data_IF_894655392256
#
_entry.id   IF_894655392256
#
_cell.length_a   1.000
_cell.length_b   1.000
_cell.length_c   1.000
_cell.angle_alpha   90.00
_cell.angle_beta   90.00
_cell.angle_gamma   90.00
#
_symmetry.space_group_name_H-M   'P 1'
#
loop_
_entity.id
_entity.type
_entity.pdbx_description
1 polymer ?
#
# COMPACT_ATOMS: atom_id res chain seq x y z
N UNK A 1 10.29 14.60 3.16
CA UNK A 1 9.37 13.72 2.22
C UNK A 1 8.44 12.53 2.90
N UNK A 2 7.47 12.02 1.83
CA UNK A 2 7.68 10.58 1.92
C UNK A 2 7.77 9.93 0.44
N UNK A 3 7.96 8.90 0.82
CA UNK A 3 8.65 7.57 0.04
C UNK A 3 7.35 6.47 -0.50
N UNK A 4 6.34 6.29 -1.26
CA UNK A 4 5.68 4.90 -1.56
C UNK A 4 6.30 4.08 -2.15
N UNK A 5 6.08 2.89 -1.56
CA UNK A 5 6.85 1.77 -2.54
C UNK A 5 6.26 0.33 -3.24
N UNK A 6 4.66 1.06 -2.96
CA UNK A 6 3.96 -0.77 -3.09
C UNK A 6 2.43 0.17 -4.27
N UNK A 7 2.61 1.43 -4.73
CA UNK A 7 1.61 2.18 -5.65
C UNK A 7 1.48 1.13 -7.03
N UNK A 8 2.49 0.85 -7.11
CA UNK A 8 2.47 -0.07 -8.97
C UNK A 8 3.16 -1.25 -8.80
N UNK A 9 3.48 -1.72 -7.93
CA UNK A 9 4.33 -3.07 -7.59
C UNK A 9 4.27 -3.67 -6.05
N UNK A 10 4.65 -4.51 -5.46
CA UNK A 10 5.23 -4.96 -4.22
C UNK A 10 6.47 -5.12 -3.90
N UNK A 11 7.43 -3.91 -3.81
CA UNK A 11 9.06 -3.74 -3.74
C UNK A 11 9.14 -4.94 -2.47
N UNK A 12 8.82 -4.69 -1.14
CA UNK A 12 9.15 -5.85 -0.17
C UNK A 12 8.67 -7.54 -0.42
N UNK A 13 8.00 -7.50 -1.41
CA UNK A 13 7.83 -9.20 -1.80
C UNK A 13 9.06 -9.69 -2.72
N UNK A 14 9.18 -8.41 -3.98
CA UNK A 14 9.98 -8.72 -4.90
C UNK A 14 11.39 -8.18 -5.21
N UNK A 15 11.80 -7.20 -4.66
CA UNK A 15 12.60 -6.10 -4.96
C UNK A 15 13.64 -5.94 -3.55
N UNK A 16 13.29 -6.78 -2.50
CA UNK A 16 14.26 -6.48 -1.24
C UNK A 16 15.53 -5.77 -1.32
N UNK A 17 16.26 -6.63 -1.87
CA UNK A 17 17.72 -6.76 -2.75
C UNK A 17 18.21 -5.37 -2.87
N UNK A 18 17.22 -4.56 -3.93
CA UNK A 18 16.94 -3.93 -4.78
C UNK A 18 16.88 -1.97 -3.88
N UNK A 19 15.76 -2.57 -3.08
CA UNK A 19 15.73 -1.45 -2.02
C UNK A 19 16.82 -0.98 -1.12
N UNK A 20 17.32 -2.32 -0.54
CA UNK A 20 18.53 -2.10 -0.05
C UNK A 20 19.56 -1.26 -0.98
N UNK A 21 20.11 -1.41 -1.58
CA UNK A 21 20.83 -1.11 -2.64
C UNK A 21 20.16 0.34 -2.66
N UNK A 22 19.36 0.59 -3.18
CA UNK A 22 18.75 1.87 -3.07
C UNK A 22 19.05 2.49 -1.81
N UNK A 23 18.90 1.73 -0.99
CA UNK A 23 19.07 3.21 0.44
C UNK A 23 20.63 3.70 0.62
N UNK A 24 21.29 2.46 0.12
CA UNK A 24 23.00 2.59 0.54
C UNK A 24 23.22 3.27 -0.18
N UNK A 25 22.69 3.76 -1.76
CA UNK A 25 23.59 4.60 -2.32
C UNK A 25 22.83 5.65 -2.52
N UNK A 26 21.84 6.16 -1.48
CA UNK A 26 20.85 7.31 -1.28
C UNK A 26 19.88 8.18 -2.55
N UNK A 27 19.54 7.33 -3.50
CA UNK A 27 18.72 7.19 -4.88
C UNK A 27 18.19 6.81 -5.11
N UNK A 28 17.13 6.82 -6.04
CA UNK A 28 16.31 6.02 -6.98
C UNK A 28 16.21 6.98 -8.33
N UNK A 29 15.83 6.38 -9.45
CA UNK A 29 15.57 6.81 -10.83
C UNK A 29 14.36 6.16 -11.16
N UNK A 30 13.18 6.91 -11.61
CA UNK A 30 12.04 6.39 -11.19
C UNK A 30 11.55 6.98 -12.64
N UNK A 31 11.34 6.63 -13.72
CA UNK A 31 10.88 6.27 -14.92
C UNK A 31 9.37 7.03 -14.68
N UNK A 32 9.05 7.55 -15.82
CA UNK A 32 7.12 8.68 -15.84
C UNK A 32 7.04 7.30 -16.66
N UNK A 33 5.65 6.55 -16.06
CA UNK A 33 5.06 6.01 -17.34
C UNK A 33 3.94 6.34 -18.11
N UNK A 34 4.20 7.57 -17.98
CA UNK A 34 3.11 8.33 -19.40
C UNK A 34 3.62 9.24 -20.35
N UNK A 35 5.76 9.41 -20.08
CA UNK A 35 6.29 9.88 -20.32
C UNK A 35 7.56 9.33 -20.09
N UNK A 36 7.72 7.89 -21.06
CA UNK A 36 9.59 7.33 -21.36
C UNK A 36 10.53 7.85 -21.03
N UNK A 37 10.57 9.13 -21.89
CA UNK A 37 12.30 9.29 -21.67
C UNK A 37 12.29 10.59 -20.56
N UNK A 38 10.96 10.97 -19.36
CA UNK A 38 11.09 11.55 -18.64
C UNK A 38 11.53 11.08 -16.86
N UNK A 39 12.43 10.88 -16.52
CA UNK A 39 13.15 10.04 -15.69
C UNK A 39 12.98 11.05 -14.20
N UNK A 40 12.50 10.78 -13.33
CA UNK A 40 12.83 11.65 -11.60
C UNK A 40 13.75 10.93 -10.66
N UNK A 41 14.98 11.72 -10.14
CA UNK A 41 15.53 11.08 -9.22
C UNK A 41 15.28 11.42 -7.89
N UNK A 42 14.68 10.76 -7.23
CA UNK A 42 14.44 10.75 -5.97
C UNK A 42 15.38 10.60 -4.74
N UNK A 43 15.85 11.12 -3.90
CA UNK A 43 16.50 11.14 -2.57
C UNK A 43 16.05 10.17 -1.75
N UNK A 44 16.88 9.65 -1.34
CA UNK A 44 16.56 8.39 -0.26
C UNK A 44 17.07 8.72 1.06
N UNK A 45 18.22 9.68 0.98
CA UNK A 45 18.67 10.21 2.25
C UNK A 45 17.37 10.57 3.50
N UNK A 46 18.06 9.61 4.56
CA UNK A 46 17.46 9.83 5.45
C UNK A 46 17.36 11.33 6.66
N UNK A 47 17.97 11.99 5.74
CA UNK A 47 17.64 14.11 5.76
C UNK A 47 16.48 14.37 5.27
N UNK A 48 15.87 13.80 4.38
CA UNK A 48 15.19 13.92 3.06
C UNK A 48 13.54 13.19 3.24
N UNK A 49 14.16 11.99 3.47
CA UNK A 49 12.68 11.13 3.49
C UNK A 49 12.58 10.76 5.02
N UNK A 50 11.08 12.09 5.32
CA UNK A 50 10.30 11.56 6.79
C UNK A 50 9.89 10.09 6.99
N UNK A 51 9.33 9.20 6.10
CA UNK A 51 8.42 8.29 6.45
C UNK A 51 8.66 7.14 4.64
N UNK A 52 8.85 6.07 4.64
CA UNK A 52 8.66 4.89 3.49
C UNK A 52 6.92 4.28 4.01
N UNK A 53 6.55 4.37 2.90
CA UNK A 53 5.38 3.66 2.79
C UNK A 53 5.44 2.79 2.10
N UNK A 54 4.97 1.09 2.67
CA UNK A 54 4.96 0.41 2.32
C UNK A 54 3.61 -0.61 2.08
N UNK A 55 3.50 -0.93 0.68
CA UNK A 55 1.97 -1.98 0.50
C UNK A 55 2.53 -3.38 0.18
N UNK A 56 2.18 -4.29 0.79
CA UNK A 56 2.39 -5.56 0.22
C UNK A 56 1.58 -6.47 0.71
N UNK A 57 1.89 -7.79 0.04
CA UNK A 57 1.04 -8.70 0.11
C UNK A 57 1.98 -9.99 0.59
N UNK A 58 2.98 -9.46 0.91
CA UNK A 58 4.16 -10.75 1.41
C UNK A 58 5.30 -9.44 1.73
N UNK A 59 5.53 -9.41 3.37
CA UNK A 59 6.79 -8.58 3.96
C UNK A 59 7.29 -9.80 4.50
N UNK A 60 7.59 -11.01 4.26
CA UNK A 60 8.39 -12.11 4.81
C UNK A 60 10.18 -11.33 4.05
N UNK A 61 10.49 -11.16 3.18
CA UNK A 61 11.50 -10.82 2.54
C UNK A 61 12.41 -9.86 2.95
N UNK A 62 11.87 -8.88 3.74
CA UNK A 62 12.15 -7.65 3.92
C UNK A 62 12.61 -7.61 5.41
N UNK A 63 11.35 -8.96 6.25
CA UNK A 63 11.86 -9.03 7.79
C UNK A 63 13.22 -8.89 8.28
N UNK A 64 13.96 -9.90 7.63
CA UNK A 64 15.61 -9.88 8.24
C UNK A 64 15.97 -8.49 7.64
N UNK A 65 15.87 -7.48 7.49
CA UNK A 65 16.42 -6.70 7.20
C UNK A 65 16.02 -5.13 7.26
N UNK A 66 14.56 -4.92 8.39
CA UNK A 66 14.25 -4.31 9.49
C UNK A 66 15.12 -3.27 9.71
N UNK A 67 16.44 -3.73 10.33
CA UNK A 67 17.48 -2.50 10.86
C UNK A 67 18.14 -1.48 9.23
N UNK A 68 17.57 -1.93 8.59
CA UNK A 68 18.43 -0.89 7.28
C UNK A 68 16.91 0.16 7.39
N UNK A 69 16.14 -0.16 7.79
CA UNK A 69 15.02 0.81 7.83
C UNK A 69 15.30 2.13 9.27
N UNK A 70 15.72 1.85 10.22
CA UNK A 70 15.79 1.86 11.75
C UNK A 70 16.09 3.41 11.97
N UNK A 71 16.56 4.14 10.47
CA UNK A 71 16.64 5.78 9.84
C UNK A 71 15.60 6.49 9.77
N UNK A 72 14.34 5.45 9.28
CA UNK A 72 13.39 6.03 8.72
C UNK A 72 12.41 6.14 9.25
N UNK A 73 11.18 7.06 9.33
CA UNK A 73 9.66 6.71 9.74
C UNK A 73 9.56 5.17 8.84
N UNK A 74 8.39 4.45 9.27
CA UNK A 74 7.86 3.52 8.39
C UNK A 74 6.38 3.52 8.84
N UNK A 75 5.93 3.10 7.63
CA UNK A 75 4.25 2.71 7.75
C UNK A 75 3.86 1.70 7.16
N UNK A 76 3.23 0.66 7.47
CA UNK A 76 3.04 -0.99 6.52
C UNK A 76 1.79 -0.82 6.17
N UNK A 77 1.14 -0.93 4.92
CA UNK A 77 0.20 -1.70 4.49
C UNK A 77 -0.16 -2.87 4.18
N UNK A 78 -0.47 -4.03 4.54
CA UNK A 78 0.07 -5.31 4.48
C UNK A 78 -1.19 -5.82 3.78
N UNK A 79 -1.43 -6.22 2.40
CA UNK A 79 -2.79 -7.04 1.97
C UNK A 79 -2.86 -8.00 2.17
N UNK A 80 -4.33 -8.92 3.33
CA UNK A 80 -4.51 -9.79 3.47
C UNK A 80 -6.19 -10.09 3.31
N UNK A 81 -6.00 -10.59 2.16
CA UNK A 81 -7.91 -10.66 1.17
C UNK A 81 -8.15 -12.55 1.90
N UNK A 82 -9.33 -13.10 1.77
CA UNK A 82 -9.29 -14.02 1.65
C UNK A 82 -9.55 -15.18 0.95
N UNK A 83 -8.77 -14.21 -0.29
CA UNK A 83 -8.81 -15.18 -1.82
C UNK A 83 -8.07 -16.17 -2.00
N UNK A 84 -8.24 -17.10 -2.15
CA UNK A 84 -7.39 -18.70 -2.95
C UNK A 84 -6.35 -17.99 -4.07
N UNK A 85 -5.74 -19.14 -4.30
CA UNK A 85 -4.46 -19.09 -5.63
C UNK A 85 -5.55 -18.44 -6.81
N UNK A 86 -6.87 -19.03 -6.90
CA UNK A 86 -8.00 -18.74 -8.08
C UNK A 86 -8.05 -16.94 -8.13
N UNK A 87 -7.86 -16.38 -7.37
CA UNK A 87 -7.29 -14.90 -7.77
C UNK A 87 -6.45 -14.46 -7.27
N UNK A 88 -5.29 -15.05 -6.29
CA UNK A 88 -4.32 -14.29 -5.91
C UNK A 88 -3.07 -15.63 -6.37
N UNK A 89 -2.69 -16.01 -7.81
CA UNK A 89 -1.76 -16.60 -7.87
C UNK A 89 -0.23 -17.19 -6.92
N UNK A 90 0.09 -15.96 -6.70
CA UNK A 90 1.40 -15.56 -6.33
C UNK A 90 1.79 -15.15 -5.28
N UNK A 91 0.15 -15.07 -3.97
CA UNK A 91 0.24 -14.71 -2.88
C UNK A 91 0.59 -15.52 -1.86
N UNK A 92 1.18 -15.11 -0.92
CA UNK A 92 2.07 -16.70 0.03
C UNK A 92 0.44 -16.85 0.96
N UNK A 93 0.69 -18.12 1.60
CA UNK A 93 -0.75 -18.89 2.59
C UNK A 93 -1.03 -17.63 3.43
N UNK A 94 -2.77 -17.50 3.58
CA UNK A 94 -2.54 -16.38 4.35
C UNK A 94 -2.43 -16.44 6.43
N UNK A 95 -2.14 -17.73 6.34
CA UNK A 95 -2.07 -18.00 7.87
C UNK A 95 -0.17 -17.68 7.88
N UNK A 96 0.77 -17.47 6.88
CA UNK A 96 1.96 -17.27 6.74
C UNK A 96 1.81 -15.48 6.76
N UNK A 97 1.17 -15.04 5.94
CA UNK A 97 1.23 -13.46 6.02
C UNK A 97 0.55 -12.74 6.99
N UNK A 98 -0.36 -13.42 7.85
CA UNK A 98 -0.52 -13.22 9.50
C UNK A 98 0.62 -13.26 10.43
N UNK A 99 1.41 -14.44 10.71
CA UNK A 99 2.42 -14.31 11.50
C UNK A 99 3.45 -13.38 10.87
N UNK A 100 3.85 -13.66 9.71
CA UNK A 100 4.90 -12.15 9.23
C UNK A 100 4.22 -10.49 9.12
N UNK A 101 2.90 -10.32 9.42
CA UNK A 101 1.99 -9.17 9.45
C UNK A 101 2.96 -9.06 11.34
N UNK A 102 2.41 -10.23 12.29
CA UNK A 102 2.46 -10.04 13.69
C UNK A 102 4.19 -9.33 13.98
N UNK A 103 4.81 -10.31 13.11
CA UNK A 103 6.60 -10.37 13.60
C UNK A 103 6.41 -9.02 13.04
N UNK A 104 6.50 -8.38 12.11
CA UNK A 104 6.15 -6.86 11.60
C UNK A 104 5.92 -5.96 12.56
N UNK A 105 4.52 -6.06 13.30
CA UNK A 105 4.10 -5.54 13.89
C UNK A 105 4.79 -5.05 15.38
N UNK A 106 5.33 -6.31 15.95
CA UNK A 106 6.14 -6.92 17.00
C UNK A 106 7.96 -5.34 17.17
N UNK A 107 7.75 -5.52 15.75
CA UNK A 107 9.16 -4.40 15.59
C UNK A 107 8.90 -2.77 15.13
N UNK A 108 7.70 -2.42 14.34
CA UNK A 108 7.51 -1.15 14.24
C UNK A 108 6.28 -0.98 14.67
N UNK A 109 5.86 -1.15 15.59
CA UNK A 109 4.65 -0.80 16.55
C UNK A 109 3.43 -1.35 15.58
N UNK A 110 2.31 -1.30 16.63
CA UNK A 110 1.19 -1.54 15.72
C UNK A 110 0.29 -0.78 15.21
N UNK A 111 0.60 0.81 15.56
CA UNK A 111 0.76 2.13 14.90
C UNK A 111 0.96 2.89 13.71
N UNK A 112 2.07 1.79 13.29
CA UNK A 112 2.92 1.86 11.92
C UNK A 112 2.21 0.73 10.86
N UNK A 113 1.19 0.04 11.30
CA UNK A 113 0.83 -1.46 10.40
C UNK A 113 -0.57 -0.62 10.34
N UNK A 114 -1.44 -1.52 9.05
CA UNK A 114 -2.60 -0.82 8.68
C UNK A 114 -2.66 -2.63 8.17
N UNK A 115 -3.65 -3.19 8.04
CA UNK A 115 -4.21 -4.09 7.62
C UNK A 115 -5.67 -3.38 6.14
N UNK A 116 -4.91 -4.43 4.58
CA UNK A 116 -5.73 -3.87 3.80
C UNK A 116 -6.44 -5.17 3.20
N UNK A 117 -7.89 -4.97 3.59
CA UNK A 117 -8.81 -5.78 3.14
C UNK A 117 -9.33 -5.62 1.85
N UNK A 118 -8.49 -5.63 0.55
CA UNK A 118 -8.71 -4.81 -0.92
C UNK A 118 -8.36 -5.58 -1.63
N UNK A 119 -8.86 -5.11 -2.76
CA UNK A 119 -10.35 -5.18 -2.55
C UNK A 119 -10.81 -6.20 -2.69
N UNK A 120 -12.41 -6.09 -1.91
CA UNK A 120 -13.77 -7.00 -1.83
C UNK A 120 -14.20 -6.57 -2.59
N UNK A 121 -14.53 -8.27 -3.60
CA UNK A 121 -15.72 -8.51 -4.71
C UNK A 121 -16.50 -9.75 -3.91
N UNK A 122 -17.49 -9.77 -4.84
CA UNK A 122 -18.43 -11.04 -5.00
C UNK A 122 -18.51 -12.07 -5.72
N UNK A 123 -17.94 -12.93 -6.05
CA UNK A 123 -17.43 -13.77 -7.23
C UNK A 123 -17.13 -15.41 -6.61
N UNK A 124 -17.53 -16.36 -7.12
CA UNK A 124 -17.75 -17.59 -6.72
C UNK A 124 -18.71 -17.78 -5.32
N UNK A 125 -17.64 -18.92 -3.95
CA UNK A 125 -17.71 -19.06 -3.01
C UNK A 125 -18.23 -17.41 -2.39
N UNK A 126 -17.29 -16.33 -2.45
CA UNK A 126 -17.15 -14.80 -1.82
C UNK A 126 -18.35 -14.53 -2.00
N UNK A 127 -19.12 -14.50 -1.26
CA UNK A 127 -20.52 -13.71 -0.66
C UNK A 127 -20.63 -12.62 0.33
N UNK A 128 -21.52 -12.04 1.10
CA UNK A 128 -21.24 -10.87 1.76
C UNK A 128 -20.97 -12.16 3.05
N UNK A 129 -21.82 -13.14 3.54
CA UNK A 129 -21.76 -13.90 4.65
C UNK A 129 -20.50 -14.61 4.89
N UNK A 130 -20.16 -15.36 3.64
CA UNK A 130 -18.68 -15.85 3.42
C UNK A 130 -17.35 -14.34 3.77
N UNK A 131 -17.71 -13.32 3.52
CA UNK A 131 -16.56 -12.49 3.62
C UNK A 131 -16.99 -11.44 4.87
N UNK A 132 -18.00 -11.77 5.60
CA UNK A 132 -17.72 -11.66 6.99
C UNK A 132 -17.25 -12.56 7.39
N UNK A 133 -17.55 -13.65 7.66
CA UNK A 133 -17.26 -14.89 8.40
C UNK A 133 -15.40 -14.59 8.43
N UNK A 134 -14.87 -14.38 7.39
CA UNK A 134 -13.87 -14.41 7.05
C UNK A 134 -12.78 -13.03 7.56
N UNK A 135 -14.18 -11.97 7.27
CA UNK A 135 -13.03 -10.83 7.81
C UNK A 135 -13.21 -11.08 9.22
N UNK A 136 -13.71 -11.86 10.31
CA UNK A 136 -14.02 -12.01 11.59
C UNK A 136 -13.05 -12.84 12.37
N UNK A 137 -12.42 -13.64 11.31
CA UNK A 137 -11.48 -15.32 11.53
C UNK A 137 -10.30 -13.75 11.61
N UNK A 138 -9.67 -13.20 10.42
CA UNK A 138 -8.48 -12.35 10.25
C UNK A 138 -8.32 -10.87 10.96
N UNK A 139 -9.75 -10.97 11.45
CA UNK A 139 -9.83 -9.49 12.74
C UNK A 139 -9.12 -9.86 13.66
N UNK A 140 -9.74 -11.14 14.34
CA UNK A 140 -9.75 -11.87 15.85
C UNK A 140 -7.63 -12.26 16.03
N UNK A 141 -6.98 -12.88 14.67
CA UNK A 141 -5.91 -13.62 14.67
C UNK A 141 -4.85 -12.08 13.67
N UNK A 142 -5.22 -10.72 13.74
CA UNK A 142 -4.46 -9.07 13.88
C UNK A 142 -5.00 -8.44 15.04
N UNK A 143 -5.81 -9.12 16.43
CA UNK A 143 -5.60 -8.29 17.52
C UNK A 143 -4.53 -7.97 18.46
N UNK A 144 -4.76 -6.42 18.27
CA UNK A 144 -3.41 -5.95 19.21
C UNK A 144 -2.19 -5.86 18.24
N UNK A 145 -2.14 -6.19 16.93
CA UNK A 145 -0.84 -6.42 15.95
C UNK A 145 -0.91 -5.03 14.90
N UNK A 146 -2.41 -4.58 14.90
CA UNK A 146 -2.49 -3.13 13.99
C UNK A 146 -4.01 -2.39 14.87
N UNK A 147 -4.21 -1.13 15.11
CA UNK A 147 -5.36 -0.46 15.23
C UNK A 147 -6.24 0.17 14.09
N UNK A 148 -5.70 -0.56 12.89
CA UNK A 148 -6.60 0.09 11.61
C UNK A 148 -6.79 -0.99 10.59
N UNK A 149 -7.82 -1.13 9.77
CA UNK A 149 -8.20 -2.00 8.57
C UNK A 149 -9.12 -0.76 7.42
N UNK A 150 -7.84 -1.08 6.26
CA UNK A 150 -8.46 -0.32 5.05
C UNK A 150 -9.66 -1.21 4.37
N UNK A 151 -10.64 -1.07 3.94
CA UNK A 151 -11.30 -1.62 2.66
C UNK A 151 -11.66 -1.10 1.55
N UNK A 152 -11.88 -1.51 0.80
CA UNK A 152 -11.97 -1.00 -0.80
C UNK A 152 -12.94 -2.05 -1.36
N UNK A 153 -14.07 -1.26 -2.48
CA UNK A 153 -14.82 -2.77 -3.22
C UNK A 153 -13.96 -2.52 -5.05
N UNK A 154 -13.83 -3.81 -5.54
CA UNK A 154 -13.49 -3.80 -6.65
C UNK A 154 -13.73 -2.89 -7.81
N UNK A 155 -12.69 -2.01 -8.47
CA UNK A 155 -12.85 -1.27 -9.45
C UNK A 155 -12.41 -2.09 -10.61
N UNK A 156 -13.56 -1.95 -11.46
CA UNK A 156 -13.56 -2.42 -12.88
C UNK A 156 -12.49 -1.72 -14.15
N UNK A 157 -11.46 -1.29 -13.63
CA UNK A 157 -10.59 -0.91 -14.33
C UNK A 157 -10.51 -1.56 -15.73
N UNK A 158 -9.94 -0.72 -16.89
CA UNK A 158 -9.69 -1.16 -18.16
C UNK A 158 -9.09 -2.97 -17.94
N UNK A 159 -7.78 -2.82 -17.48
CA UNK A 159 -6.99 -4.39 -17.21
C UNK A 159 -7.68 -5.22 -16.05
N UNK A 160 -8.62 -4.56 -15.31
CA UNK A 160 -9.16 -5.97 -14.51
C UNK A 160 -10.63 -6.36 -15.25
N UNK A 161 -10.91 -5.85 -16.40
CA UNK A 161 -12.32 -5.94 -16.76
C UNK A 161 -11.99 -7.41 -18.36
N UNK A 162 -10.62 -7.46 -18.51
CA UNK A 162 -9.36 -8.05 -19.36
C UNK A 162 -9.11 -9.16 -18.86
N UNK A 163 -8.53 -8.96 -17.59
CA UNK A 163 -7.77 -9.89 -17.07
C UNK A 163 -8.68 -11.24 -15.65
N UNK A 164 -9.91 -10.42 -15.68
CA UNK A 164 -11.05 -10.67 -14.47
C UNK A 164 -12.35 -10.76 -15.60
N UNK A 165 -12.99 -10.63 -16.86
CA UNK A 165 -13.96 -10.29 -17.27
C UNK A 165 -15.42 -11.04 -16.68
N UNK A 166 -15.50 -11.99 -15.53
CA UNK A 166 -16.14 -12.35 -14.82
C UNK A 166 -16.63 -11.49 -13.73
N UNK A 167 -15.85 -10.49 -13.06
CA UNK A 167 -15.65 -9.52 -11.83
C UNK A 167 -16.89 -8.73 -12.79
N UNK A 168 -17.56 -8.03 -11.41
CA UNK A 168 -18.77 -7.24 -11.69
C UNK A 168 -18.34 -6.19 -10.15
N UNK A 169 -18.96 -5.20 -10.78
CA UNK A 169 -18.90 -3.95 -9.42
C UNK A 169 -19.83 -4.94 -8.48
N UNK A 170 -19.82 -4.24 -6.96
CA UNK A 170 -20.50 -4.87 -5.77
C UNK A 170 -21.44 -3.94 -5.63
N UNK A 171 -22.82 -4.62 -5.49
CA UNK A 171 -23.84 -3.52 -5.60
C UNK A 171 -24.27 -2.83 -4.27
N UNK A 172 -24.37 -1.83 -4.58
CA UNK A 172 -24.68 -0.43 -3.27
C UNK A 172 -24.88 -1.35 -1.94
N UNK A 173 -26.16 -2.11 -1.76
CA UNK A 173 -26.76 -2.60 -0.96
C UNK A 173 -25.73 -3.75 -0.40
N UNK A 174 -25.37 -4.92 -1.10
CA UNK A 174 -23.95 -5.54 -0.67
C UNK A 174 -22.86 -4.90 0.40
N UNK A 175 -22.59 -3.78 -0.42
CA UNK A 175 -21.90 -2.53 -0.13
C UNK A 175 -21.89 -2.29 1.33
N UNK A 176 -23.30 -1.81 1.72
CA UNK A 176 -23.64 -1.35 2.73
C UNK A 176 -23.69 -2.19 4.04
N UNK A 177 -24.39 -3.49 3.35
CA UNK A 177 -24.18 -4.70 4.61
C UNK A 177 -22.93 -5.11 4.77
N UNK A 178 -22.10 -5.07 4.28
CA UNK A 178 -20.39 -5.31 4.42
C UNK A 178 -19.89 -4.67 5.00
N UNK A 179 -19.75 -3.15 4.80
CA UNK A 179 -19.33 -1.80 5.15
C UNK A 179 -19.75 -1.87 6.66
N UNK A 180 -20.95 -1.84 7.19
CA UNK A 180 -22.00 -1.90 8.64
C UNK A 180 -21.45 -3.44 9.20
N UNK A 181 -21.11 -4.84 8.79
CA UNK A 181 -20.84 -5.90 9.40
C UNK A 181 -19.43 -5.61 9.93
N UNK A 182 -18.49 -5.39 9.03
CA UNK A 182 -16.92 -5.15 8.98
C UNK A 182 -16.79 -4.10 10.07
N UNK A 183 -17.44 -3.10 10.15
CA UNK A 183 -17.52 -2.20 11.03
C UNK A 183 -17.44 -2.58 12.41
N UNK A 184 -18.34 -3.26 12.61
CA UNK A 184 -19.03 -4.23 14.12
C UNK A 184 -17.80 -4.97 14.53
N UNK A 185 -17.31 -5.74 13.39
CA UNK A 185 -16.45 -6.93 13.78
C UNK A 185 -14.69 -6.31 13.94
N UNK A 186 -14.75 -5.22 13.31
CA UNK A 186 -13.29 -4.20 13.63
C UNK A 186 -13.38 -3.83 14.73
N UNK A 187 -14.78 -3.32 15.77
CA UNK A 187 -14.65 -2.48 16.41
C UNK A 187 -14.51 -3.29 17.87
N UNK A 188 -15.20 -4.42 17.77
CA UNK A 188 -14.82 -6.04 18.75
C UNK A 188 -13.48 -6.09 18.90
N UNK A 189 -12.53 -6.01 17.97
CA UNK A 189 -11.47 -6.32 18.02
C UNK A 189 -10.12 -5.03 18.31
N UNK A 190 -10.91 -3.81 18.69
CA UNK A 190 -9.87 -2.80 18.64
C UNK A 190 -9.61 -2.27 17.58
N UNK A 191 -9.99 -2.61 16.38
CA UNK A 191 -9.93 -2.11 15.18
C UNK A 191 -10.60 -1.16 14.50
N UNK A 192 -10.01 0.14 14.00
CA UNK A 192 -10.59 1.14 13.33
C UNK A 192 -10.78 0.51 12.01
N UNK A 193 -11.91 0.69 11.56
CA UNK A 193 -12.19 0.23 10.25
C UNK A 193 -11.99 1.84 9.02
N UNK A 194 -11.63 1.60 7.91
CA UNK A 194 -11.23 3.17 6.85
C UNK A 194 -11.56 2.47 5.48
N UNK A 195 -12.81 3.18 4.86
CA UNK A 195 -12.67 3.05 3.49
C UNK A 195 -11.19 3.94 2.70
N UNK A 196 -11.43 3.25 1.50
CA UNK A 196 -10.55 3.57 0.14
C UNK A 196 -11.08 3.80 -1.26
N UNK A 197 -11.21 5.24 -1.02
CA UNK A 197 -11.91 5.62 -2.25
C UNK A 197 -13.21 5.57 -2.89
N UNK A 198 -14.32 5.24 -1.41
CA UNK A 198 -15.57 4.95 -1.33
C UNK A 198 -16.72 5.69 -1.27
N UNK A 199 -16.26 7.04 -1.54
CA UNK A 199 -17.12 8.53 -0.89
C UNK A 199 -17.60 7.84 0.69
N UNK A 200 -18.23 8.31 1.59
CA UNK A 200 -19.19 8.37 2.09
C UNK A 200 -20.28 7.89 2.76
N UNK A 201 -20.88 6.83 1.66
CA UNK A 201 -21.75 5.92 2.17
C UNK A 201 -21.26 5.18 3.38
N UNK A 202 -20.44 4.95 3.62
CA UNK A 202 -20.33 3.72 4.38
C UNK A 202 -19.82 4.32 6.19
N UNK A 203 -19.41 5.99 6.35
CA UNK A 203 -19.94 6.57 7.39
C UNK A 203 -21.13 6.49 8.64
N UNK A 204 -22.44 6.50 7.80
CA UNK A 204 -23.25 6.30 8.79
C UNK A 204 -23.00 4.98 10.45
N UNK A 205 -22.19 4.17 9.25
CA UNK A 205 -21.75 2.51 10.11
C UNK A 205 -20.67 2.51 10.92
N UNK A 206 -19.89 3.95 10.66
CA UNK A 206 -18.93 3.91 11.76
C UNK A 206 -17.53 4.25 10.84
N UNK A 207 -17.20 4.03 9.61
CA UNK A 207 -16.44 3.59 8.86
C UNK A 207 -15.89 5.54 8.80
N UNK A 208 -14.58 4.78 8.92
CA UNK A 208 -13.79 6.22 8.45
C UNK A 208 -13.41 6.58 6.99
N UNK A 209 -14.08 7.34 6.55
CA UNK A 209 -13.77 7.86 5.15
C UNK A 209 -13.11 9.26 4.60
N UNK A 210 -12.42 9.28 5.40
CA UNK A 210 -11.59 10.93 5.67
C UNK A 210 -9.89 10.25 4.66
N UNK A 211 -10.09 8.58 4.21
CA UNK A 211 -8.65 8.45 3.01
C UNK A 211 -7.92 7.92 4.03
N UNK A 212 -7.24 6.48 3.45
CA UNK A 212 -5.79 5.94 4.37
C UNK A 212 -4.75 6.61 4.01
N UNK A 213 -4.40 6.88 3.07
CA UNK A 213 -3.04 7.47 3.13
C UNK A 213 -2.57 8.94 3.28
N UNK A 214 -3.61 9.32 4.50
CA UNK A 214 -3.45 10.76 5.17
C UNK A 214 -2.47 11.11 5.64
N UNK A 215 -1.92 12.53 5.60
CA UNK A 215 -1.32 12.68 6.60
C UNK A 215 -1.07 12.88 7.63
N UNK A 216 -2.51 12.95 8.36
CA UNK A 216 -2.79 12.68 10.27
C UNK A 216 -2.70 11.42 10.34
N UNK A 217 -2.95 10.20 9.40
CA UNK A 217 -2.23 8.64 9.66
C UNK A 217 -1.28 8.37 9.97
N UNK A 218 -0.35 9.63 8.88
CA UNK A 218 1.58 9.06 8.97
C UNK A 218 1.86 10.14 10.63
N UNK A 219 1.09 11.12 10.54
CA UNK A 219 1.55 12.25 11.91
C UNK A 219 1.16 11.50 13.29
N UNK A 220 0.34 10.18 13.60
CA UNK A 220 0.05 9.55 14.33
C UNK A 220 1.04 7.90 14.40
N UNK A 221 1.70 7.37 13.32
CA UNK A 221 2.33 6.76 13.99
C UNK A 221 4.24 7.05 13.78
N UNK A 222 4.04 8.42 13.06
CA UNK A 222 5.50 8.55 13.12
C UNK A 222 5.87 9.96 15.24
N UNK A 223 4.73 10.32 15.45
CA UNK A 223 4.70 11.13 16.31
C UNK A 223 5.21 12.84 16.73
N UNK A 224 5.24 12.91 15.09
CA UNK A 224 5.38 14.44 15.08
C UNK A 224 4.67 14.60 13.62
N UNK A 225 4.31 16.27 13.32
CA UNK A 225 3.42 16.95 12.76
C UNK A 225 4.63 16.93 11.57
N UNK A 226 3.53 17.09 10.25
CA UNK A 226 4.34 16.84 8.65
C UNK A 226 4.05 18.44 7.91
N UNK A 227 4.82 19.37 7.89
CA UNK A 227 4.22 20.37 6.85
C UNK A 227 4.32 19.84 5.21
N UNK A 228 3.15 19.08 5.07
CA UNK A 228 3.20 18.36 3.75
C UNK A 228 2.66 19.38 2.55
N UNK A 229 3.20 19.72 1.71
CA UNK A 229 2.88 20.31 0.37
C UNK A 229 1.17 19.81 0.28
N UNK A 230 0.42 20.22 -0.42
CA UNK A 230 -1.28 19.93 -0.48
C UNK A 230 -1.18 18.52 -0.76
N UNK A 231 -2.45 18.00 -0.68
CA UNK A 231 -2.48 16.33 -1.08
C UNK A 231 -2.87 16.66 -2.65
N UNK A 232 -2.45 15.36 -3.32
CA UNK A 232 -2.38 15.51 -4.85
C UNK A 232 -3.08 13.99 -5.05
N UNK A 233 -4.51 13.90 -4.55
CA UNK A 233 -4.93 12.70 -4.78
C UNK A 233 -5.29 12.42 -6.31
N UNK A 234 -4.85 11.56 -7.08
CA UNK A 234 -5.46 10.96 -8.50
C UNK A 234 -6.87 11.00 -8.82
N UNK A 235 -7.66 11.12 -7.53
CA UNK A 235 -9.04 10.88 -7.62
C UNK A 235 -9.85 11.87 -6.54
N UNK A 236 -10.07 13.16 -7.44
CA UNK A 236 -10.60 14.38 -6.81
C UNK A 236 -12.07 13.97 -6.48
N UNK A 237 -12.35 14.24 -5.23
CA UNK A 237 -13.01 14.22 -4.65
C UNK A 237 -13.65 13.20 -3.82
N UNK A 238 -12.99 11.86 -3.92
CA UNK A 238 -13.31 10.56 -3.81
C UNK A 238 -11.90 9.84 -2.84
N UNK A 239 -11.01 11.14 -1.99
CA UNK A 239 -10.20 10.01 -1.47
C UNK A 239 -9.25 11.41 -1.26
N UNK A 240 -8.77 11.58 0.28
CA UNK A 240 -7.68 12.87 0.54
C UNK A 240 -6.48 11.99 0.93
N UNK A 241 -6.56 11.19 0.17
CA UNK A 241 -4.87 10.70 0.32
C UNK A 241 -3.94 11.40 -0.25
N UNK A 242 -2.37 11.30 0.37
CA UNK A 242 -1.78 12.77 0.14
C UNK A 242 -0.59 10.80 -0.52
N UNK A 243 -0.48 11.36 -1.68
CA UNK A 243 0.10 10.20 -2.59
C UNK A 243 1.41 11.33 -3.34
N UNK A 244 2.42 10.96 -3.22
CA UNK A 244 3.76 11.34 -3.85
C UNK A 244 4.69 10.72 -4.67
N UNK A 245 5.79 10.90 -3.85
CA UNK A 245 7.25 9.94 -4.60
C UNK A 245 6.82 8.41 -5.03
N UNK A 246 6.09 7.58 -5.61
CA UNK A 246 6.01 6.45 -5.82
C UNK A 246 7.20 5.94 -6.99
N UNK A 247 8.22 4.57 -5.74
CA UNK A 247 9.26 4.53 -6.53
C UNK A 247 9.10 3.02 -7.29
N UNK A 248 8.01 2.71 -7.07
CA UNK A 248 7.44 1.25 -8.54
C UNK A 248 7.54 1.43 -9.69
N UNK A 249 7.08 0.16 -10.52
CA UNK A 249 6.89 0.59 -12.02
C UNK A 249 5.77 -0.50 -11.68
N UNK A 250 4.99 -0.07 -13.04
CA UNK A 250 3.86 -0.78 -13.32
C UNK A 250 4.47 -2.31 -14.60
N UNK A 251 3.96 -3.39 -14.17
CA UNK A 251 3.67 -4.40 -14.87
C UNK A 251 5.27 -5.30 -13.97
N UNK A 252 4.96 -5.50 -12.76
CA UNK A 252 6.58 -5.77 -12.70
C UNK A 252 6.36 -6.77 -10.87
N UNK A 253 4.31 -6.52 -10.38
CA UNK A 253 4.40 -7.52 -9.35
C UNK A 253 3.70 -9.14 -10.01
N UNK A 254 4.89 -9.57 -9.13
CA UNK A 254 4.88 -11.36 -9.39
C UNK A 254 3.32 -11.40 -8.45
N UNK A 255 3.10 -11.71 -8.15
CA UNK A 255 1.56 -12.06 -7.08
C UNK A 255 0.71 -12.24 -8.13
N UNK A 256 0.31 -11.98 -9.15
CA UNK A 256 -0.37 -12.00 -10.50
C UNK A 256 -1.99 -12.27 -10.51
N UNK A 257 -2.43 -11.01 -9.47
CA UNK A 257 -3.72 -10.89 -8.75
C UNK A 257 -4.63 -10.53 -10.39
N UNK A 258 -5.85 -11.85 -9.91
CA UNK A 258 -6.36 -11.67 -11.64
C UNK A 258 -7.19 -10.34 -11.45
N UNK A 259 -7.27 -9.30 -10.52
CA UNK A 259 -8.21 -8.13 -10.40
C UNK A 259 -7.12 -7.05 -10.19
N UNK A 260 -5.91 -7.13 -10.84
CA UNK A 260 -4.78 -5.98 -10.37
C UNK A 260 -4.51 -5.41 -11.57
N UNK A 261 -4.82 -3.63 -10.97
CA UNK A 261 -4.59 -2.67 -12.00
C UNK A 261 -3.58 -2.25 -12.87
N UNK A 262 -2.71 -3.19 -11.54
CA UNK A 262 -1.04 -1.86 -11.88
C UNK A 262 -0.24 -3.03 -13.15
N UNK A 263 -0.77 -4.44 -13.32
CA UNK A 263 -0.12 -5.46 -14.35
C UNK A 263 -1.51 -5.91 -15.58
N UNK A 264 -0.66 -5.66 -16.63
CA UNK A 264 -1.18 -5.73 -18.00
C UNK A 264 -1.08 -7.02 -18.49
N UNK A 265 -0.42 -7.88 -18.39
CA UNK A 265 -0.12 -9.73 -18.24
C UNK A 265 0.98 -10.19 -17.38
N UNK A 266 0.68 -11.36 -17.07
CA UNK A 266 2.04 -12.05 -16.58
C UNK A 266 3.09 -12.26 -17.40
N UNK A 267 2.52 -12.05 -18.80
CA UNK A 267 4.27 -12.67 -19.67
C UNK A 267 4.73 -11.52 -19.68
N UNK A 268 4.09 -9.55 -19.84
CA UNK A 268 5.07 -8.24 -19.52
C UNK A 268 6.07 -8.29 -18.29
N UNK A 269 4.86 -8.96 -16.37
CA UNK A 269 5.28 -9.26 -15.86
C UNK A 269 6.68 -9.78 -15.65
N UNK A 270 6.62 -11.24 -15.94
CA UNK A 270 7.82 -12.02 -16.07
C UNK A 270 8.83 -11.65 -17.06
N UNK A 271 8.46 -11.01 -17.96
CA UNK A 271 9.61 -10.54 -18.79
C UNK A 271 10.35 -9.15 -18.15
N UNK A 272 9.67 -7.89 -17.55
CA UNK A 272 9.98 -7.19 -16.70
C UNK A 272 10.89 -7.51 -15.41
N UNK A 273 10.52 -8.86 -14.56
CA UNK A 273 11.22 -9.69 -13.79
C UNK A 273 12.80 -10.10 -14.17
N UNK A 274 12.82 -10.17 -15.66
CA UNK A 274 13.96 -10.81 -15.91
C UNK A 274 14.96 -9.90 -16.29
N UNK A 275 14.44 -8.49 -16.52
CA UNK A 275 15.05 -7.16 -16.86
C UNK A 275 15.91 -6.76 -15.58
N UNK A 276 14.72 -6.86 -13.93
CA UNK A 276 15.42 -6.47 -13.14
C UNK A 276 16.82 -6.20 -12.74
N UNK A 277 17.96 -5.73 -13.01
CA UNK A 277 19.14 -5.39 -11.79
C UNK A 277 18.79 -4.79 -10.52
N UNK A 278 19.49 -5.69 -8.88
CA UNK A 278 19.86 -5.10 -7.83
C UNK A 278 20.41 -4.13 -7.52
N UNK A 279 21.01 -4.08 -8.37
CA UNK A 279 22.35 -2.95 -8.62
C UNK A 279 21.73 -1.69 -9.51
N UNK A 280 21.32 -1.92 -10.30
CA UNK A 280 20.02 -0.66 -10.93
C UNK A 280 19.35 0.34 -10.61
N UNK A 281 20.14 1.64 -10.69
CA UNK A 281 19.12 2.76 -10.26
C UNK A 281 17.65 2.97 -10.46
N UNK A 282 17.25 1.89 -11.41
CA UNK A 282 15.84 1.54 -11.97
C UNK A 282 15.22 0.56 -11.41
N UNK A 283 13.69 0.46 -11.12
CA UNK A 283 13.44 -0.90 -10.63
C UNK A 283 13.71 -1.82 -11.51
N UNK A 284 13.09 -1.53 -12.98
CA UNK A 284 13.28 -2.45 -13.81
C UNK A 284 13.83 -1.93 -14.98
N UNK A 285 14.85 -2.04 -16.07
CA UNK A 285 15.35 -2.62 -17.37
C UNK A 285 16.92 -0.82 -16.84
N UNK A 286 17.30 0.02 -17.19
CA UNK A 286 18.09 1.16 -16.73
C UNK A 286 18.15 2.22 -17.79
N UNK A 287 19.05 2.79 -18.03
CA UNK A 287 18.89 4.05 -18.69
C UNK A 287 18.97 3.83 -20.62
N UNK A 288 18.01 4.56 -20.76
CA UNK A 288 18.01 4.70 -22.00
C UNK A 288 18.61 6.22 -22.85
N UNK A 289 19.06 6.11 -24.36
CA UNK A 289 19.44 6.96 -25.09
C UNK A 289 17.96 8.18 -25.18
N UNK A 290 18.54 9.54 -24.77
CA UNK A 290 17.13 10.52 -25.02
C UNK A 290 16.64 10.41 -23.17
N UNK A 291 16.90 10.08 -22.74
CA UNK A 291 16.17 10.35 -21.22
C UNK A 291 16.69 11.53 -20.61
N UNK A 292 15.80 12.10 -19.64
CA UNK A 292 15.70 13.59 -19.33
C UNK A 292 15.57 13.50 -17.79
N UNK A 293 16.69 13.07 -16.93
CA UNK A 293 17.21 13.17 -15.51
C UNK A 293 16.38 14.40 -14.90
N UNK A 294 15.13 14.82 -14.13
CA UNK A 294 14.58 15.54 -13.13
C UNK A 294 14.79 15.48 -11.59
N UNK A 295 15.76 16.56 -11.18
CA UNK A 295 15.54 16.31 -10.06
C UNK A 295 14.95 17.20 -9.31
N UNK A 296 13.85 16.95 -8.79
CA UNK A 296 13.23 18.40 -8.09
C UNK A 296 13.19 18.61 -6.84
N UNK A 297 13.13 19.82 -6.13
CA UNK A 297 13.50 19.80 -4.58
C UNK A 297 12.69 19.36 -3.62
N UNK A 298 13.44 18.12 -2.59
CA UNK A 298 13.18 17.46 -1.85
C UNK A 298 14.02 18.25 -0.74
N UNK A 299 12.98 17.75 0.55
CA UNK A 299 13.11 18.12 1.83
C UNK A 299 12.53 17.62 2.91
N UNK A 300 12.47 17.02 4.23
CA UNK A 300 11.99 16.77 4.97
C UNK A 300 10.93 17.73 4.86
N UNK A 301 10.10 17.28 5.56
CA UNK A 301 8.48 17.81 6.11
C UNK A 301 8.18 18.27 7.58
N UNK A 302 9.32 17.46 8.45
CA UNK A 302 8.99 17.49 9.54
C UNK A 302 8.55 19.07 10.33
N UNK A 303 7.68 18.84 11.08
CA UNK A 303 7.54 20.32 11.53
C UNK A 303 8.34 20.35 12.62
N UNK A 304 9.36 21.29 13.10
CA UNK A 304 10.05 21.33 14.44
C UNK A 304 9.61 22.06 15.09
N UNK A 305 8.72 23.14 14.87
CA UNK A 305 7.76 23.76 15.76
C UNK A 305 7.38 23.17 17.14
N UNK A 306 7.84 22.99 18.48
CA UNK A 306 6.95 22.94 19.14
C UNK A 306 5.82 23.13 19.34
N UNK A 307 5.18 22.37 19.13
CA UNK A 307 3.39 23.18 19.56
C UNK A 307 3.04 23.19 21.19
N UNK A 308 3.07 24.30 21.54
CA UNK A 308 2.83 24.71 23.20
C UNK A 308 1.68 24.37 23.54
N UNK A 309 0.86 23.36 23.09
CA UNK A 309 -0.42 23.11 23.16
C UNK A 309 0.14 22.02 24.38
N UNK A 310 1.17 21.70 24.67
CA UNK A 310 1.68 20.27 25.62
C UNK A 310 2.36 20.63 27.09
N UNK A 311 2.10 22.25 27.16
CA UNK A 311 2.85 22.43 28.12
C UNK A 311 1.68 23.21 29.06
N UNK A 312 0.04 23.27 29.02
CA UNK A 312 -0.66 23.33 29.82
C UNK A 312 -1.78 22.15 30.86
#
# INVERSE_FOLDING_TARGET
>A
MIIHTGLRTDIPAFYTPWLLNRLREGYVLVRNPFNPSSVTRYSLSPEVVDLIVFCTKNPRPMLPHLDALAAYGQYWFVTITPYGRELEPGVPPKEQVIRDFRALSGVVGPQSMAWRYDPILLWGAWTVETHLAAFAEMAAALEGATDTCVISFIDLYKKVRRNFPEAREVAREDRLRLGAGMAEIARRHGIRLKSCAEGDELAPYGVDCSGCMTIATYERALGFRLRAPRAVSNRQGQCACHLTCDIGAYNSCGHFCRYCYANESPAIVRENMRRHDPASPFLIGGSLPGDVIHTPRQASWRDDQLSMDGLL
#
